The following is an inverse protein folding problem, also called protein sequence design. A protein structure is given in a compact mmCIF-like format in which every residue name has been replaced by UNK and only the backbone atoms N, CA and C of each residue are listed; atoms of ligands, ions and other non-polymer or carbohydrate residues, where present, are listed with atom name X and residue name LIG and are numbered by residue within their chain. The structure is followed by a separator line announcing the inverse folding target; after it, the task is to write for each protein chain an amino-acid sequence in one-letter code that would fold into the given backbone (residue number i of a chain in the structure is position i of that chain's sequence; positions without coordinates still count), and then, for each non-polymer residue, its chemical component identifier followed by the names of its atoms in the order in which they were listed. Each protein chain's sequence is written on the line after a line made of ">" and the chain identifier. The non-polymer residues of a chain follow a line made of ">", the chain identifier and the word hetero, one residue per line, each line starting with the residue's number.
data_IF_514119017068
#
_entry.id   IF_514119017068
#
_cell.length_a   1.000
_cell.length_b   1.000
_cell.length_c   1.000
_cell.angle_alpha   90.00
_cell.angle_beta   90.00
_cell.angle_gamma   90.00
#
_symmetry.space_group_name_H-M   'P 1'
#
loop_
_entity.id
_entity.type
_entity.pdbx_description
1 polymer ?
#
# COMPACT_ATOMS: atom_id res chain seq x y z
N UNK A 1 2.37 -6.42 -6.87
CA UNK A 1 3.48 -5.81 -5.53
C UNK A 1 3.97 -6.95 -5.07
N UNK A 2 5.11 -6.50 -4.57
CA UNK A 2 5.71 -7.52 -3.24
C UNK A 2 5.03 -7.09 -2.41
N UNK A 3 5.18 -8.28 -0.83
CA UNK A 3 4.83 -8.29 0.12
C UNK A 3 3.46 -8.16 0.61
N UNK A 4 2.72 -8.42 -0.73
CA UNK A 4 0.88 -7.83 -0.49
C UNK A 4 0.41 -8.65 -0.10
N UNK A 5 0.65 -10.33 0.97
CA UNK A 5 -0.18 -10.69 2.14
C UNK A 5 0.25 -10.18 3.19
N UNK A 6 1.83 -9.68 3.30
CA UNK A 6 1.84 -9.25 4.76
C UNK A 6 1.25 -8.25 4.82
N UNK A 7 1.45 -7.42 4.29
CA UNK A 7 0.45 -6.18 4.08
C UNK A 7 -1.01 -6.21 4.34
N UNK A 8 -1.95 -7.07 3.70
CA UNK A 8 -2.91 -7.05 4.17
C UNK A 8 -3.50 -7.76 5.11
N UNK A 9 -2.30 -8.65 5.62
CA UNK A 9 -2.61 -8.75 7.31
C UNK A 9 -2.85 -7.38 8.58
N UNK A 10 -2.36 -6.58 8.05
CA UNK A 10 -2.26 -5.58 8.48
C UNK A 10 -3.67 -4.82 8.73
N UNK A 11 -4.02 -5.03 10.09
CA UNK A 11 -5.29 -4.52 10.64
C UNK A 11 -5.53 -2.92 10.32
N UNK A 12 -6.83 -2.81 9.43
CA UNK A 12 -7.19 -1.00 9.55
C UNK A 12 -6.21 -0.80 8.10
N UNK A 13 -5.70 -1.50 7.51
CA UNK A 13 -5.20 -1.25 5.53
C UNK A 13 -5.61 -1.90 4.86
N UNK A 14 -6.17 -0.99 3.87
CA UNK A 14 -6.63 -1.66 2.81
C UNK A 14 -6.28 -1.11 1.41
N UNK A 15 -6.01 -1.98 0.79
CA UNK A 15 -5.08 -1.60 -1.06
C UNK A 15 -6.02 -1.58 -2.14
N UNK A 16 -6.07 -0.66 -2.48
CA UNK A 16 -6.98 -0.62 -4.17
C UNK A 16 -6.22 -0.15 -5.65
N UNK A 17 -6.16 -1.29 -6.27
CA UNK A 17 -5.46 -1.78 -7.01
C UNK A 17 -6.41 -1.16 -8.46
N UNK A 18 -5.93 -0.13 -9.30
CA UNK A 18 -6.69 0.67 -10.53
C UNK A 18 -6.77 -1.11 -12.07
N UNK A 19 -6.14 -1.93 -11.79
CA UNK A 19 -6.34 -3.57 -12.60
C UNK A 19 -5.59 -2.85 -13.86
N UNK A 20 -4.23 -2.22 -13.84
CA UNK A 20 -3.55 -1.59 -14.87
C UNK A 20 -2.82 -2.79 -15.47
N UNK A 21 -2.84 -3.08 -16.94
CA UNK A 21 -1.77 -3.65 -16.84
C UNK A 21 -0.82 -4.06 -17.25
N UNK A 22 -0.38 -2.49 -17.51
CA UNK A 22 1.23 -2.14 -17.69
C UNK A 22 1.50 -1.51 -16.59
N UNK A 23 2.73 -1.00 -16.24
CA UNK A 23 3.23 0.33 -15.36
C UNK A 23 4.08 0.78 -15.91
N UNK A 24 4.30 2.14 -15.82
CA UNK A 24 5.28 3.19 -15.96
C UNK A 24 5.75 3.97 -14.83
N UNK A 25 7.03 4.70 -15.13
CA UNK A 25 7.28 5.86 -14.06
C UNK A 25 6.14 6.88 -13.64
N UNK A 26 6.21 7.14 -12.34
CA UNK A 26 4.99 7.98 -11.94
C UNK A 26 3.78 7.81 -12.20
N UNK A 27 3.22 6.68 -13.00
CA UNK A 27 2.09 6.27 -13.06
C UNK A 27 1.19 5.63 -11.61
N UNK A 28 0.23 6.54 -11.69
CA UNK A 28 -0.52 5.90 -10.14
C UNK A 28 -1.16 4.04 -11.16
N UNK A 29 -0.83 3.61 -9.71
CA UNK A 29 -1.28 2.17 -10.38
C UNK A 29 -1.69 1.62 -8.94
N UNK A 30 -3.08 2.83 -8.14
CA UNK A 30 -3.31 1.95 -7.18
C UNK A 30 -3.39 3.32 -5.98
N UNK A 31 -4.17 2.92 -4.88
CA UNK A 31 -3.47 3.47 -4.02
C UNK A 31 -4.18 2.89 -2.55
N UNK A 32 -3.72 3.23 -1.22
CA UNK A 32 -4.07 2.18 -0.36
C UNK A 32 -4.55 3.45 0.80
N UNK A 33 -5.68 2.71 2.12
CA UNK A 33 -6.15 3.61 3.11
C UNK A 33 -5.74 2.56 4.21
N UNK A 34 -4.97 3.60 4.90
CA UNK A 34 -4.91 3.11 6.59
C UNK A 34 -5.99 4.03 7.86
N UNK A 35 -6.58 2.89 8.37
CA UNK A 35 -7.62 3.36 9.49
C UNK A 35 -6.50 3.43 11.18
N UNK A 36 -6.80 3.75 11.88
CA UNK A 36 -6.60 4.28 13.33
C UNK A 36 -6.66 4.70 14.19
N UNK A 37 -7.19 4.70 15.31
CA UNK A 37 -7.76 5.64 16.13
C UNK A 37 -7.19 7.14 16.71
N UNK A 38 -5.77 6.99 16.34
CA UNK A 38 -5.13 8.44 16.57
C UNK A 38 -4.03 8.40 15.08
N UNK A 39 -3.98 9.99 14.81
CA UNK A 39 -3.31 10.27 14.10
C UNK A 39 -2.05 9.90 13.75
N UNK A 40 -1.20 9.68 15.06
CA UNK A 40 0.02 9.01 15.25
C UNK A 40 -0.10 7.64 14.76
N UNK A 41 -0.81 7.05 15.02
CA UNK A 41 -0.79 5.36 14.67
C UNK A 41 -0.94 5.36 13.04
N UNK A 42 -2.21 6.39 12.65
CA UNK A 42 -2.42 6.41 11.57
C UNK A 42 -0.66 6.35 10.87
N UNK A 43 -0.19 7.43 11.34
CA UNK A 43 1.30 7.76 10.42
C UNK A 43 2.42 6.73 10.52
N UNK A 44 2.80 6.05 11.88
CA UNK A 44 3.24 4.85 12.02
C UNK A 44 2.73 3.95 11.15
N UNK A 45 1.91 3.28 10.98
CA UNK A 45 1.12 2.23 10.23
C UNK A 45 1.56 2.84 8.58
N UNK A 46 1.20 4.06 8.19
CA UNK A 46 1.24 4.37 7.17
C UNK A 46 2.92 4.20 6.23
N UNK A 47 3.37 4.90 7.30
CA UNK A 47 4.98 4.71 7.12
C UNK A 47 5.76 3.27 6.84
N UNK A 48 4.77 2.33 7.76
CA UNK A 48 5.52 1.11 7.84
C UNK A 48 5.10 0.24 6.63
N UNK A 49 3.47 0.77 6.07
CA UNK A 49 3.50 0.05 5.03
C UNK A 49 3.79 0.51 3.61
N UNK A 50 4.42 1.75 3.75
CA UNK A 50 5.08 2.79 2.49
C UNK A 50 6.19 1.80 2.46
N UNK A 51 6.87 1.43 3.54
CA UNK A 51 8.28 1.10 3.18
C UNK A 51 7.99 -0.47 2.42
N UNK A 52 6.99 -1.49 3.06
CA UNK A 52 7.39 -2.60 2.10
C UNK A 52 6.57 -2.94 0.94
N UNK A 53 5.52 -2.04 0.61
CA UNK A 53 4.79 -1.97 -0.57
C UNK A 53 6.19 -1.44 -1.96
N UNK A 54 6.71 -2.41 -2.77
CA UNK A 54 7.10 -2.10 -3.78
C UNK A 54 6.43 -2.51 -5.56
N UNK A 55 6.31 -1.53 -6.43
CA UNK A 55 6.06 -2.38 -7.85
C UNK A 55 7.32 -2.75 -8.09
N UNK A 56 7.15 -4.21 -8.69
CA UNK A 56 7.85 -5.06 -9.41
C UNK A 56 7.13 -5.33 -10.45
N UNK A 57 8.27 -4.47 -11.83
CA UNK A 57 8.21 -4.94 -13.07
C UNK A 57 8.56 -5.84 -12.84
N UNK A 58 7.80 -6.98 -13.58
CA UNK A 58 8.41 -7.91 -14.40
C UNK A 58 9.17 -7.55 -16.57
#
# INVERSE_FOLDING_TARGET
>A
LANLNEVLQIEGVYIHMYGKTTTSPDRKLGHFTVLADTREAVVEKMEKVKSMLSIKST
#
